data_IF_326542207554
#
_entry.id   IF_326542207554
#
_cell.length_a   1.000
_cell.length_b   1.000
_cell.length_c   1.000
_cell.angle_alpha   90.00
_cell.angle_beta   90.00
_cell.angle_gamma   90.00
#
_symmetry.space_group_name_H-M   'P 1'
#
loop_
_entity.id
_entity.type
_entity.pdbx_description
1 polymer ?
#
# COMPACT_ATOMS: atom_id res chain seq x y z
N UNK A 1 -67.97 14.90 20.94
CA UNK A 1 -67.01 14.51 19.65
C UNK A 1 -67.13 15.51 18.94
N UNK A 2 -66.06 16.79 18.74
CA UNK A 2 -65.43 17.80 18.06
C UNK A 2 -64.03 17.98 17.57
N UNK A 3 -63.76 16.88 16.80
CA UNK A 3 -62.02 16.67 16.40
C UNK A 3 -62.13 18.67 15.64
N UNK A 4 -61.13 19.30 15.66
CA UNK A 4 -60.49 20.44 15.42
C UNK A 4 -60.09 20.12 13.63
N UNK A 5 -60.67 20.55 12.54
CA UNK A 5 -60.12 19.69 11.74
C UNK A 5 -58.40 20.77 11.55
N UNK A 6 -57.76 19.92 11.10
CA UNK A 6 -56.52 20.57 10.73
C UNK A 6 -56.44 21.38 9.63
N UNK A 7 -56.22 23.18 9.30
CA UNK A 7 -56.09 23.21 8.26
C UNK A 7 -54.54 23.27 7.41
N UNK A 8 -54.63 22.54 6.10
CA UNK A 8 -53.56 22.38 5.12
C UNK A 8 -53.04 23.92 4.94
N UNK A 9 -52.15 23.96 6.21
CA UNK A 9 -51.61 25.68 5.93
C UNK A 9 -50.45 25.57 5.03
N UNK A 10 -50.59 26.88 4.14
CA UNK A 10 -49.93 26.64 3.29
C UNK A 10 -48.93 28.04 3.65
N UNK A 11 -47.51 27.53 2.86
CA UNK A 11 -46.48 28.99 3.25
C UNK A 11 -47.29 30.33 2.59
N UNK A 12 -47.04 31.11 3.25
CA UNK A 12 -47.14 33.00 3.08
C UNK A 12 -46.29 32.76 2.28
N UNK A 13 -46.47 34.09 1.47
CA UNK A 13 -45.85 34.71 0.13
C UNK A 13 -44.20 35.15 1.29
N UNK A 14 -44.27 35.54 2.43
CA UNK A 14 -43.41 35.99 3.52
C UNK A 14 -42.33 34.99 4.14
N UNK A 15 -42.81 33.90 4.19
CA UNK A 15 -42.15 32.68 4.63
C UNK A 15 -41.20 32.53 3.29
N UNK A 16 -41.80 32.10 2.37
CA UNK A 16 -41.26 31.50 1.09
C UNK A 16 -40.30 32.17 0.40
N UNK A 17 -40.08 33.93 0.78
CA UNK A 17 -38.77 35.09 0.32
C UNK A 17 -37.39 35.10 1.28
N UNK A 18 -38.25 34.58 2.74
CA UNK A 18 -37.13 34.49 3.91
C UNK A 18 -36.25 33.45 3.59
N UNK A 19 -37.52 31.63 3.60
CA UNK A 19 -36.64 30.87 3.23
C UNK A 19 -35.70 30.91 1.67
N UNK A 20 -35.90 31.65 0.64
CA UNK A 20 -35.21 31.75 -0.74
C UNK A 20 -34.13 32.62 0.04
N UNK A 21 -34.30 33.83 0.88
CA UNK A 21 -33.27 34.77 1.16
C UNK A 21 -32.31 33.84 2.24
N UNK A 22 -32.73 33.25 3.07
CA UNK A 22 -31.82 32.31 3.59
C UNK A 22 -30.84 31.35 3.07
N UNK A 23 -31.53 30.68 2.16
CA UNK A 23 -30.92 29.74 1.36
C UNK A 23 -29.67 30.20 0.22
N UNK A 24 -29.95 31.79 0.04
CA UNK A 24 -29.51 32.30 -0.96
C UNK A 24 -27.79 32.76 -0.23
N UNK A 25 -27.96 33.25 1.13
CA UNK A 25 -26.94 33.59 2.22
C UNK A 25 -26.31 31.88 2.39
N UNK A 26 -26.63 31.17 2.48
CA UNK A 26 -26.01 30.04 2.77
C UNK A 26 -25.02 29.34 1.99
N UNK A 27 -25.73 29.37 0.37
CA UNK A 27 -25.46 28.58 -0.37
C UNK A 27 -24.32 29.62 -1.07
N UNK A 28 -24.18 31.21 -0.80
CA UNK A 28 -23.31 31.80 -1.22
C UNK A 28 -22.01 31.92 -0.55
N UNK A 29 -22.14 31.83 0.56
CA UNK A 29 -21.35 31.84 1.95
C UNK A 29 -20.44 30.26 2.02
N UNK A 30 -21.03 29.53 2.07
CA UNK A 30 -20.46 27.84 1.38
C UNK A 30 -19.86 27.99 0.15
N UNK A 31 -20.13 28.74 -1.41
CA UNK A 31 -19.61 28.95 -2.44
C UNK A 31 -18.35 29.47 -2.80
N UNK A 32 -18.06 30.35 -2.00
CA UNK A 32 -17.69 31.53 -1.82
C UNK A 32 -16.19 30.99 -0.74
N UNK A 33 -16.63 30.62 0.64
CA UNK A 33 -15.75 29.96 1.56
C UNK A 33 -14.70 28.64 0.64
N UNK A 34 -15.67 27.58 -0.17
CA UNK A 34 -15.16 26.67 -0.71
C UNK A 34 -14.10 27.39 -2.07
N UNK A 35 -14.43 28.39 -2.45
CA UNK A 35 -14.05 29.12 -3.63
C UNK A 35 -12.60 29.52 -3.31
N UNK A 36 -12.32 29.77 -1.89
CA UNK A 36 -11.48 30.68 -1.09
C UNK A 36 -10.46 29.50 -0.37
N UNK A 37 -10.96 28.68 -0.33
CA UNK A 37 -10.31 27.18 0.40
C UNK A 37 -9.65 26.84 -0.91
N UNK A 38 -10.22 26.40 -2.07
CA UNK A 38 -9.44 25.73 -3.26
C UNK A 38 -8.71 26.84 -3.76
N UNK A 39 -8.73 28.37 -3.42
CA UNK A 39 -7.75 29.90 -4.09
C UNK A 39 -6.60 29.66 -3.19
N UNK A 40 -7.10 29.61 -2.22
CA UNK A 40 -5.72 29.75 -1.02
C UNK A 40 -5.21 27.91 -0.63
N UNK A 41 -5.36 27.27 -1.41
CA UNK A 41 -4.51 26.25 -1.47
C UNK A 41 -3.70 26.34 -2.28
N UNK A 42 -2.00 26.40 -1.70
CA UNK A 42 -1.13 26.85 -2.72
C UNK A 42 -0.91 26.43 -3.70
N UNK A 43 -0.93 26.47 -5.26
CA UNK A 43 -1.04 25.84 -6.07
C UNK A 43 0.86 24.97 -6.53
N UNK A 44 0.83 24.06 -5.44
CA UNK A 44 1.99 23.07 -6.10
C UNK A 44 1.80 22.07 -6.27
N UNK A 45 0.62 22.38 -8.03
CA UNK A 45 1.36 20.96 -8.92
C UNK A 45 2.55 21.05 -9.13
N UNK A 46 3.55 20.92 -8.64
CA UNK A 46 5.04 20.62 -9.00
C UNK A 46 5.54 19.28 -8.91
N UNK A 47 4.89 19.05 -10.07
CA UNK A 47 5.32 17.65 -10.79
C UNK A 47 6.35 17.42 -10.60
N UNK A 48 7.51 16.06 -10.80
CA UNK A 48 8.54 15.65 -10.66
C UNK A 48 8.95 14.98 -11.54
N UNK A 49 9.86 15.54 -12.84
CA UNK A 49 10.03 14.79 -13.53
C UNK A 49 11.39 13.59 -12.83
N UNK A 50 10.82 12.29 -12.69
CA UNK A 50 11.51 10.82 -11.73
C UNK A 50 11.94 10.47 -12.72
N UNK A 51 13.39 10.53 -13.09
CA UNK A 51 14.23 9.62 -13.65
C UNK A 51 14.34 7.70 -13.22
N UNK A 52 12.76 7.45 -14.12
CA UNK A 52 13.02 5.88 -13.28
C UNK A 52 13.98 5.11 -13.90
N UNK A 53 13.77 5.04 -15.45
CA UNK A 53 14.92 4.48 -16.51
C UNK A 53 14.00 3.79 -17.54
N UNK A 54 14.24 3.21 -18.57
CA UNK A 54 13.17 2.29 -19.13
C UNK A 54 12.89 1.14 -19.00
N UNK A 55 13.94 0.47 -18.13
CA UNK A 55 13.53 -1.11 -17.65
C UNK A 55 12.60 -0.60 -16.77
N UNK A 56 12.53 0.34 -15.61
CA UNK A 56 11.73 0.48 -14.60
C UNK A 56 10.22 0.76 -14.97
N UNK A 57 10.15 2.13 -15.74
CA UNK A 57 8.99 2.87 -16.46
C UNK A 57 8.17 1.19 -17.23
N UNK A 58 8.82 0.74 -18.20
CA UNK A 58 8.62 -1.03 -18.91
C UNK A 58 7.74 -1.46 -17.82
N UNK A 59 8.56 -2.27 -16.83
CA UNK A 59 8.22 -2.87 -15.62
C UNK A 59 7.13 -2.29 -15.17
N UNK A 60 7.06 -1.06 -14.79
CA UNK A 60 5.72 -0.95 -13.35
C UNK A 60 4.78 -0.64 -14.34
N UNK A 61 4.66 -0.06 -15.24
CA UNK A 61 3.93 0.72 -16.10
C UNK A 61 3.31 0.81 -17.37
N UNK A 62 3.90 -0.47 -18.15
CA UNK A 62 4.29 -0.99 -19.79
C UNK A 62 4.58 0.33 -20.67
N UNK A 63 5.12 1.60 -19.80
CA UNK A 63 5.80 2.74 -21.01
C UNK A 63 6.93 2.76 -21.19
N UNK A 64 7.70 2.83 -22.65
CA UNK A 64 8.95 3.02 -23.43
C UNK A 64 9.68 4.38 -22.95
N UNK A 65 9.46 4.73 -21.76
CA UNK A 65 10.05 6.09 -21.34
C UNK A 65 11.48 6.02 -20.16
N UNK A 66 12.06 6.63 -20.61
CA UNK A 66 12.92 6.51 -19.12
C UNK A 66 12.54 7.94 -17.84
N UNK A 67 11.57 8.86 -18.31
CA UNK A 67 11.34 9.66 -17.32
C UNK A 67 9.30 9.28 -17.21
N UNK A 68 9.29 9.73 -15.62
CA UNK A 68 7.59 9.56 -15.58
C UNK A 68 7.36 10.86 -14.33
N UNK A 69 6.47 11.75 -14.55
CA UNK A 69 6.06 13.03 -13.69
C UNK A 69 5.47 12.12 -13.19
N UNK A 70 5.61 12.61 -11.78
CA UNK A 70 5.50 12.21 -10.61
C UNK A 70 4.69 13.88 -9.81
N UNK A 71 3.77 13.34 -8.71
CA UNK A 71 3.22 14.65 -8.32
C UNK A 71 4.15 14.50 -7.15
N UNK A 72 4.66 15.70 -6.40
CA UNK A 72 5.97 16.06 -5.37
C UNK A 72 4.20 15.80 -4.35
N UNK A 73 4.99 15.23 -2.79
CA UNK A 73 4.08 15.44 -1.74
C UNK A 73 4.18 16.71 -1.05
N UNK A 74 2.95 17.05 -0.27
CA UNK A 74 1.88 16.19 -0.25
C UNK A 74 0.88 17.09 -1.37
N UNK A 75 0.32 15.96 -2.07
CA UNK A 75 -0.40 15.83 -2.70
C UNK A 75 -1.78 15.39 -2.84
N UNK A 76 -3.39 15.94 -2.79
CA UNK A 76 -4.36 15.72 -2.49
C UNK A 76 -4.77 14.91 -3.84
N UNK A 77 -4.81 14.91 -5.09
CA UNK A 77 -5.12 14.01 -6.08
C UNK A 77 -4.18 12.95 -6.15
N UNK A 78 -3.17 12.90 -5.60
CA UNK A 78 -2.33 11.76 -5.59
C UNK A 78 -3.25 10.58 -4.38
N UNK A 79 -3.76 11.49 -3.26
CA UNK A 79 -4.26 11.03 -2.58
C UNK A 79 -5.81 10.40 -2.91
N UNK A 80 -6.63 11.03 -3.30
CA UNK A 80 -7.68 10.47 -3.79
C UNK A 80 -7.67 9.05 -4.89
N UNK A 81 -6.84 9.20 -5.33
CA UNK A 81 -6.37 7.87 -6.14
C UNK A 81 -5.58 6.52 -5.12
N UNK A 82 -4.83 7.16 -4.17
CA UNK A 82 -4.52 5.82 -3.38
C UNK A 82 -5.79 5.53 -1.88
N UNK A 83 -6.84 6.59 -1.98
CA UNK A 83 -8.21 6.52 -1.29
C UNK A 83 -8.87 5.26 -2.25
N UNK A 84 -9.33 5.38 -3.74
CA UNK A 84 -9.78 4.69 -4.41
C UNK A 84 -8.92 3.38 -4.51
N UNK A 85 -7.46 3.20 -4.61
CA UNK A 85 -6.40 1.75 -4.72
C UNK A 85 -7.37 0.92 -3.15
N UNK A 86 -7.14 1.74 -2.15
CA UNK A 86 -7.60 1.57 -0.44
C UNK A 86 -8.44 0.42 -0.58
N UNK A 87 -9.73 1.39 -1.26
CA UNK A 87 -10.88 0.53 -1.20
C UNK A 87 -11.11 -0.46 -1.84
N UNK A 88 -10.46 -0.63 -3.38
CA UNK A 88 -10.14 -1.94 -4.19
C UNK A 88 -9.31 -2.51 -3.35
N UNK A 89 -8.11 -2.69 -2.06
CA UNK A 89 -7.80 -3.49 -2.04
C UNK A 89 -8.07 -4.52 -0.83
N UNK A 90 -9.01 -3.43 -0.15
CA UNK A 90 -9.92 -4.04 0.58
C UNK A 90 -10.87 -4.89 0.02
N UNK A 91 -11.58 -4.96 -1.02
CA UNK A 91 -12.80 -5.54 -1.41
C UNK A 91 -12.08 -6.68 -2.25
N UNK A 92 -10.40 -6.61 -2.92
CA UNK A 92 -9.83 -7.70 -3.21
C UNK A 92 -9.56 -8.66 -2.07
N UNK A 93 -8.74 -8.02 -1.03
CA UNK A 93 -8.81 -9.19 0.55
C UNK A 93 -9.84 -9.70 0.95
N UNK A 94 -11.12 -8.91 1.09
CA UNK A 94 -12.62 -9.69 1.63
C UNK A 94 -12.64 -10.77 0.85
N UNK A 95 -12.31 -11.12 -0.34
CA UNK A 95 -12.92 -11.91 -1.60
C UNK A 95 -11.70 -12.60 -1.82
N UNK A 96 -10.59 -12.77 -1.21
CA UNK A 96 -9.38 -13.41 -1.21
C UNK A 96 -9.14 -15.01 -0.55
N UNK A 97 -8.80 -15.85 -0.85
CA UNK A 97 -8.68 -17.32 -0.11
C UNK A 97 -7.37 -16.70 0.65
N UNK A 98 -6.13 -16.42 0.27
CA UNK A 98 -4.92 -16.08 0.91
C UNK A 98 -4.62 -15.07 0.17
N UNK A 99 -3.66 -13.93 1.34
CA UNK A 99 -2.88 -12.99 1.22
C UNK A 99 -2.01 -13.33 1.86
N UNK A 100 -0.54 -13.04 0.62
CA UNK A 100 0.97 -13.30 0.80
C UNK A 100 1.78 -11.46 0.82
N UNK A 101 2.43 -11.37 1.73
CA UNK A 101 3.00 -10.57 1.45
C UNK A 101 4.38 -10.92 1.48
N UNK A 102 5.63 -10.49 0.53
CA UNK A 102 6.99 -10.98 0.21
C UNK A 102 7.69 -9.84 0.03
N UNK A 103 9.05 -9.28 0.62
CA UNK A 103 9.35 -8.55 0.42
C UNK A 103 10.85 -8.45 -0.53
N UNK A 104 11.11 -7.37 -1.82
CA UNK A 104 12.00 -7.67 -2.15
C UNK A 104 12.69 -6.39 -2.40
N UNK A 105 13.93 -6.57 -3.23
CA UNK A 105 15.13 -5.55 -3.28
C UNK A 105 14.72 -5.06 -4.57
N UNK A 106 14.23 -5.52 -5.58
CA UNK A 106 14.47 -5.67 -7.18
C UNK A 106 12.80 -5.41 -7.67
N UNK A 107 12.83 -4.67 -9.07
CA UNK A 107 11.76 -4.94 -9.59
C UNK A 107 11.23 -6.51 -10.11
N UNK A 108 9.56 -5.54 -9.45
CA UNK A 108 8.51 -7.65 -9.55
C UNK A 108 8.61 -7.74 -11.03
N UNK A 109 9.19 -8.61 -11.60
CA UNK A 109 9.37 -9.33 -12.86
C UNK A 109 8.54 -10.65 -13.26
N UNK A 110 7.60 -11.20 -11.91
CA UNK A 110 7.00 -11.74 -12.25
C UNK A 110 5.41 -11.90 -11.25
N UNK A 111 4.65 -11.52 -12.31
CA UNK A 111 2.93 -11.57 -12.16
C UNK A 111 2.05 -12.23 -12.89
N UNK A 112 2.24 -13.73 -12.19
CA UNK A 112 1.18 -15.01 -13.08
C UNK A 112 -0.29 -14.25 -12.71
N UNK A 113 -0.90 -15.21 -13.83
CA UNK A 113 -2.67 -14.61 -13.28
C UNK A 113 -2.40 -16.14 -12.31
N UNK A 114 -1.82 -17.11 -12.77
CA UNK A 114 -2.30 -18.59 -11.81
C UNK A 114 -1.08 -19.14 -11.66
N UNK A 115 -0.79 -20.17 -10.53
CA UNK A 115 0.29 -20.76 -10.00
C UNK A 115 0.43 -22.24 -9.72
N UNK A 116 0.92 -22.81 -10.67
CA UNK A 116 0.61 -24.46 -10.27
C UNK A 116 0.50 -24.71 -8.77
N UNK A 117 -0.36 -25.74 -8.64
CA UNK A 117 -0.31 -26.23 -6.97
C UNK A 117 -0.76 -28.29 -7.45
N UNK A 118 -0.14 -28.31 -6.64
CA UNK A 118 -0.78 -30.12 -6.96
C UNK A 118 -0.80 -30.70 -5.44
N UNK A 119 -2.04 -30.85 -4.88
CA UNK A 119 -2.69 -31.10 -3.67
C UNK A 119 -1.66 -32.96 -2.60
N UNK A 120 -1.63 -33.29 -3.98
CA UNK A 120 -0.58 -34.66 -3.68
C UNK A 120 0.99 -34.26 -3.41
N UNK A 121 1.16 -33.69 -4.48
CA UNK A 121 3.18 -33.33 -4.31
C UNK A 121 3.50 -32.37 -3.07
N UNK A 122 2.27 -30.61 -3.22
CA UNK A 122 2.21 -29.65 -2.83
C UNK A 122 2.14 -29.90 -0.91
N UNK A 123 3.23 -29.15 -0.30
CA UNK A 123 2.31 -28.78 1.02
C UNK A 123 1.70 -28.04 1.10
N UNK A 124 1.24 -27.63 2.62
CA UNK A 124 0.62 -26.57 2.87
C UNK A 124 1.22 -24.96 2.94
N UNK A 125 0.55 -24.64 2.04
CA UNK A 125 0.82 -23.03 2.22
C UNK A 125 0.22 -22.21 2.99
N UNK A 126 1.04 -22.46 4.15
CA UNK A 126 -0.04 -21.41 5.30
C UNK A 126 1.08 -20.38 5.89
N UNK A 127 2.57 -20.17 5.38
CA UNK A 127 3.16 -19.21 5.78
C UNK A 127 3.67 -18.81 4.41
N UNK A 128 4.29 -17.06 4.16
CA UNK A 128 4.63 -16.17 3.34
C UNK A 128 6.22 -17.00 2.61
N UNK A 129 6.83 -17.87 3.65
CA UNK A 129 8.18 -18.49 3.28
C UNK A 129 8.00 -19.51 2.68
N UNK A 130 6.71 -20.30 2.67
CA UNK A 130 6.09 -21.63 2.32
C UNK A 130 5.73 -21.51 0.83
N UNK A 131 4.98 -20.28 0.88
CA UNK A 131 4.48 -19.79 -0.28
C UNK A 131 5.79 -19.07 -1.25
N UNK A 132 6.70 -18.59 -0.64
CA UNK A 132 8.07 -17.80 -1.51
C UNK A 132 8.62 -18.95 -2.04
N UNK A 133 9.15 -20.06 -1.02
CA UNK A 133 10.06 -21.63 -1.57
C UNK A 133 9.03 -21.94 -2.79
N UNK A 134 7.54 -22.51 -2.14
CA UNK A 134 6.48 -22.66 -3.82
C UNK A 134 6.66 -22.37 -5.17
N UNK A 135 6.73 -20.88 -4.83
CA UNK A 135 6.83 -20.22 -6.62
C UNK A 135 8.31 -20.26 -6.73
N UNK A 136 9.18 -20.40 -6.03
CA UNK A 136 10.54 -20.55 -6.86
C UNK A 136 10.65 -22.16 -7.53
N UNK A 137 10.40 -22.81 -6.41
CA UNK A 137 10.27 -24.42 -7.05
C UNK A 137 9.86 -24.77 -8.56
N UNK A 138 8.16 -24.46 -8.04
CA UNK A 138 7.42 -24.61 -9.24
C UNK A 138 7.36 -23.62 -10.34
N UNK A 139 7.05 -22.31 -10.36
CA UNK A 139 6.97 -21.24 -11.10
C UNK A 139 8.05 -21.05 -12.31
N UNK A 140 9.20 -21.40 -11.57
CA UNK A 140 11.21 -21.14 -11.75
C UNK A 140 11.77 -19.61 -11.27
N UNK A 141 10.35 -19.04 -10.76
CA UNK A 141 10.67 -17.67 -10.08
C UNK A 141 12.31 -17.67 -9.33
N UNK A 142 13.23 -17.00 -9.63
CA UNK A 142 14.65 -16.50 -9.07
C UNK A 142 14.37 -16.01 -7.92
N UNK A 143 15.43 -17.22 -6.86
CA UNK A 143 15.45 -17.29 -5.24
C UNK A 143 15.76 -15.67 -5.12
N UNK A 144 16.48 -15.02 -5.95
CA UNK A 144 16.96 -13.15 -5.63
C UNK A 144 15.80 -12.56 -5.53
N UNK A 145 14.40 -13.04 -6.23
CA UNK A 145 13.61 -11.98 -6.57
C UNK A 145 12.42 -11.44 -5.31
N UNK A 146 12.54 -12.51 -4.70
CA UNK A 146 11.62 -12.22 -3.32
C UNK A 146 12.81 -12.86 -1.95
N UNK A 147 13.02 -11.52 -0.94
CA UNK A 147 13.34 -12.27 0.31
C UNK A 147 12.70 -12.69 1.22
N UNK A 148 13.38 -13.36 2.09
CA UNK A 148 12.72 -13.86 3.68
C UNK A 148 12.09 -12.92 4.00
N UNK A 149 10.85 -13.01 4.53
CA UNK A 149 10.41 -12.35 5.09
C UNK A 149 10.66 -12.24 6.91
N UNK A 150 11.30 -13.66 7.42
CA UNK A 150 11.47 -13.63 8.79
C UNK A 150 12.61 -12.93 9.52
N UNK A 151 13.78 -12.07 8.43
CA UNK A 151 14.49 -11.70 8.85
C UNK A 151 15.21 -10.28 8.57
N UNK A 152 14.38 -9.27 8.95
CA UNK A 152 14.85 -7.89 8.25
C UNK A 152 15.64 -7.39 9.61
N UNK A 153 15.78 -7.70 10.46
CA UNK A 153 16.59 -7.20 11.91
C UNK A 153 17.66 -7.79 12.46
N UNK A 154 17.99 -9.10 12.38
CA UNK A 154 18.92 -10.19 12.95
C UNK A 154 19.98 -11.03 12.33
N UNK A 155 20.55 -10.28 11.38
CA UNK A 155 21.54 -10.71 10.37
C UNK A 155 22.31 -9.04 10.05
N UNK A 156 22.44 -8.24 10.19
CA UNK A 156 22.75 -7.16 10.22
C UNK A 156 22.18 -6.69 8.43
N UNK A 157 21.55 -7.48 7.94
CA UNK A 157 20.92 -6.75 6.38
C UNK A 157 19.96 -5.72 6.58
N UNK A 158 20.24 -4.64 5.40
CA UNK A 158 19.06 -3.97 5.15
C UNK A 158 17.66 -4.37 5.06
N UNK A 159 16.55 -3.63 5.81
CA UNK A 159 15.36 -3.83 5.21
C UNK A 159 14.62 -3.59 4.05
N UNK A 160 14.07 -4.29 3.31
CA UNK A 160 14.14 -4.17 1.75
C UNK A 160 12.96 -3.04 2.01
N UNK A 161 13.33 -2.26 0.81
CA UNK A 161 12.70 -1.43 0.78
C UNK A 161 11.38 -1.22 0.02
N UNK A 162 11.39 -2.75 -1.13
CA UNK A 162 9.77 -3.05 -1.83
C UNK A 162 9.02 -3.97 -1.20
N UNK A 163 8.11 -4.26 -1.72
CA UNK A 163 7.45 -5.39 -1.30
C UNK A 163 6.20 -5.94 -2.57
N UNK A 164 6.10 -6.83 -2.75
CA UNK A 164 4.81 -7.51 -3.49
C UNK A 164 3.69 -7.99 -2.32
N UNK A 165 2.46 -7.71 -2.58
CA UNK A 165 1.06 -8.55 -1.90
C UNK A 165 0.32 -9.33 -2.81
N UNK A 166 0.45 -10.30 -2.78
CA UNK A 166 0.03 -12.15 -3.68
C UNK A 166 -2.16 -11.59 -2.99
N UNK A 167 -2.36 -11.45 -3.82
CA UNK A 167 -3.97 -11.74 -3.51
C UNK A 167 -4.41 -12.88 -4.08
N UNK A 168 -4.50 -14.34 -3.34
CA UNK A 168 -5.34 -15.40 -3.86
C UNK A 168 -6.72 -15.70 -4.10
N UNK A 169 -7.06 -16.70 -5.11
CA UNK A 169 -8.39 -16.64 -5.35
C UNK A 169 -8.36 -18.60 -5.54
N UNK A 170 -9.80 -18.82 -5.82
CA UNK A 170 -10.15 -19.90 -6.22
C UNK A 170 -9.66 -20.11 -7.78
N UNK A 171 -9.12 -21.21 -8.27
CA UNK A 171 -9.24 -21.28 -9.41
C UNK A 171 -10.00 -22.22 -9.87
N UNK A 172 -10.83 -22.20 -11.33
CA UNK A 172 -11.19 -22.78 -12.60
C UNK A 172 -10.78 -23.83 -12.91
N UNK A 173 -9.55 -23.31 -12.91
CA UNK A 173 -8.32 -24.54 -13.64
C UNK A 173 -7.56 -25.69 -12.75
N UNK A 174 -7.76 -26.85 -13.16
CA UNK A 174 -7.46 -27.85 -11.96
C UNK A 174 -5.94 -28.18 -12.41
N UNK A 175 -5.42 -27.75 -11.03
CA UNK A 175 -3.86 -27.54 -10.57
C UNK A 175 -3.46 -26.54 -10.58
N UNK A 176 -4.11 -25.70 -10.17
CA UNK A 176 -3.51 -24.34 -10.34
C UNK A 176 -4.10 -23.52 -9.52
N UNK A 177 -3.68 -22.55 -8.35
CA UNK A 177 -3.75 -21.35 -7.82
C UNK A 177 -4.33 -19.94 -8.42
N UNK A 178 -5.47 -19.54 -8.38
CA UNK A 178 -5.91 -18.14 -9.09
C UNK A 178 -5.10 -17.06 -8.17
N UNK A 179 -4.25 -16.14 -9.16
CA UNK A 179 -3.89 -14.96 -8.28
C UNK A 179 -4.90 -13.70 -8.91
N UNK A 180 -5.62 -13.62 -8.15
CA UNK A 180 -6.88 -12.34 -8.46
C UNK A 180 -6.02 -10.80 -8.77
N UNK A 181 -5.09 -10.18 -7.80
CA UNK A 181 -4.46 -9.08 -8.38
C UNK A 181 -3.14 -9.37 -7.42
N UNK A 182 -2.19 -8.43 -7.75
CA UNK A 182 -0.80 -7.93 -7.30
C UNK A 182 -1.06 -6.68 -6.92
N UNK A 183 -0.17 -6.65 -5.72
CA UNK A 183 0.08 -5.29 -5.50
C UNK A 183 1.57 -4.86 -5.09
N UNK A 184 2.27 -4.13 -5.99
CA UNK A 184 3.57 -4.04 -5.69
C UNK A 184 3.81 -2.33 -5.13
N UNK A 185 4.47 -2.31 -3.86
CA UNK A 185 4.81 -1.13 -3.20
C UNK A 185 6.45 -0.79 -3.51
N UNK A 186 6.32 -0.02 -4.34
CA UNK A 186 7.97 0.37 -4.72
C UNK A 186 8.40 1.65 -4.03
N UNK A 187 9.70 1.53 -3.40
CA UNK A 187 10.08 3.39 -2.64
C UNK A 187 11.91 3.10 -3.08
N UNK A 188 11.90 4.32 -4.48
CA UNK A 188 13.18 4.47 -4.82
C UNK A 188 13.60 5.67 -4.23
N UNK A 189 15.12 5.32 -3.60
CA UNK A 189 15.41 6.78 -3.68
C UNK A 189 16.51 7.57 -4.62
N UNK A 190 15.87 8.74 -4.79
CA UNK A 190 17.22 9.61 -5.31
C UNK A 190 17.95 10.16 -4.97
N UNK A 191 19.35 10.53 -5.18
CA UNK A 191 20.36 11.27 -4.30
C UNK A 191 21.58 11.75 -5.01
N UNK A 192 21.51 11.43 -6.50
CA UNK A 192 22.48 11.85 -7.62
C UNK A 192 22.22 13.50 -8.02
N UNK A 193 23.57 13.59 -7.80
CA UNK A 193 23.61 15.17 -8.57
C UNK A 193 22.87 15.99 -9.56
N UNK A 194 22.13 14.72 -10.50
CA UNK A 194 21.60 15.09 -11.45
C UNK A 194 19.97 14.79 -11.46
N UNK A 195 19.58 14.46 -10.33
CA UNK A 195 18.59 13.56 -9.69
C UNK A 195 17.56 14.31 -8.72
N UNK A 196 16.54 14.82 -9.15
CA UNK A 196 15.42 15.39 -8.38
C UNK A 196 15.85 14.45 -7.10
N UNK A 197 16.19 14.56 -6.35
CA UNK A 197 16.47 14.86 -4.89
C UNK A 197 15.00 14.52 -3.83
N UNK A 198 15.31 13.14 -3.46
CA UNK A 198 13.92 12.64 -2.30
C UNK A 198 13.83 10.82 -2.52
N UNK A 199 12.63 10.30 -2.43
CA UNK A 199 11.87 9.65 -2.74
C UNK A 199 10.42 8.87 -3.37
N UNK A 200 10.80 8.41 -4.45
CA UNK A 200 9.69 8.12 -5.62
C UNK A 200 9.24 6.74 -4.79
N UNK A 201 7.93 7.24 -4.34
CA UNK A 201 7.07 5.87 -4.09
C UNK A 201 5.88 5.43 -5.04
N UNK A 202 5.60 4.22 -4.92
CA UNK A 202 4.33 3.84 -5.74
C UNK A 202 4.11 2.32 -5.31
N UNK A 203 2.69 2.40 -5.22
CA UNK A 203 1.49 1.23 -5.02
C UNK A 203 0.84 1.47 -6.57
N UNK A 204 1.42 -0.08 -6.74
CA UNK A 204 0.75 -0.18 -8.04
C UNK A 204 -0.29 -1.87 -8.13
N UNK A 205 -1.79 -1.46 -9.03
CA UNK A 205 -2.46 -2.81 -8.93
C UNK A 205 -2.14 -3.68 -10.01
N UNK A 206 -2.20 -4.73 -9.88
CA UNK A 206 -1.70 -5.91 -11.73
C UNK A 206 -3.14 -7.09 -11.01
N UNK A 207 -4.05 -6.97 -11.86
CA UNK A 207 -5.28 -7.66 -12.38
C UNK A 207 -5.35 -8.12 -13.67
N UNK A 208 -6.19 -9.42 -14.21
CA UNK A 208 -6.65 -9.68 -15.42
C UNK A 208 -7.59 -8.72 -16.00
N UNK A 209 -7.20 -7.89 -16.93
CA UNK A 209 -8.16 -7.34 -18.24
C UNK A 209 -9.09 -8.75 -18.83
N UNK A 210 -10.12 -8.34 -18.15
CA UNK A 210 -11.40 -9.17 -18.95
C UNK A 210 -11.03 -10.73 -18.71
N UNK A 211 -11.75 -11.70 -18.74
CA UNK A 211 -11.86 -13.53 -18.68
C UNK A 211 -11.35 -13.85 -20.02
N UNK A 212 -9.70 -14.11 -20.08
CA UNK A 212 -9.09 -14.64 -20.76
C UNK A 212 -9.19 -16.07 -20.50
N UNK A 213 -9.61 -16.92 -21.33
CA UNK A 213 -9.87 -18.51 -21.39
C UNK A 213 -7.84 -18.95 -21.18
N UNK A 214 -7.25 -17.96 -21.67
CA UNK A 214 -5.93 -19.29 -21.09
C UNK A 214 -5.57 -18.29 -20.06
N UNK A 215 -4.38 -18.89 -19.07
CA UNK A 215 -3.58 -18.13 -18.13
C UNK A 215 -2.71 -17.35 -18.89
N UNK A 216 -2.84 -15.99 -18.16
CA UNK A 216 -2.02 -14.40 -18.78
C UNK A 216 -0.92 -14.13 -17.46
N UNK A 217 -0.26 -13.20 -17.91
CA UNK A 217 0.41 -12.16 -16.89
C UNK A 217 -0.79 -10.93 -16.35
N UNK A 218 -0.64 -10.68 -15.42
CA UNK A 218 -1.44 -9.83 -14.85
C UNK A 218 -1.00 -8.19 -15.14
N UNK A 219 -1.64 -7.31 -15.92
CA UNK A 219 -1.82 -6.69 -16.57
C UNK A 219 -1.69 -5.21 -15.48
N UNK A 220 -1.16 -4.11 -15.82
CA UNK A 220 -1.40 -2.74 -14.82
C UNK A 220 -2.62 -2.42 -15.16
N UNK A 221 -3.30 -2.24 -13.74
CA UNK A 221 -4.66 -1.92 -13.54
C UNK A 221 -4.89 -0.40 -13.05
N UNK A 222 -3.73 0.14 -12.32
CA UNK A 222 -4.57 1.47 -11.73
C UNK A 222 -3.41 1.30 -10.66
N UNK A 223 -2.97 2.54 -9.59
CA UNK A 223 -1.85 2.96 -8.92
C UNK A 223 -2.17 4.17 -8.85
N UNK A 224 -1.30 4.40 -7.79
CA UNK A 224 -1.07 5.77 -7.64
C UNK A 224 0.53 6.21 -6.91
N UNK A 225 1.25 7.45 -7.45
CA UNK A 225 2.65 7.33 -7.59
C UNK A 225 2.78 9.01 -6.71
N UNK A 226 3.73 9.44 -6.00
CA UNK A 226 4.03 10.35 -5.59
C UNK A 226 5.68 10.45 -4.84
N UNK A 227 6.11 11.76 -5.30
CA UNK A 227 7.54 12.20 -4.72
C UNK A 227 7.54 12.46 -3.16
N UNK A 228 8.47 12.16 -2.36
CA UNK A 228 8.34 12.54 -1.14
C UNK A 228 9.59 13.51 -1.24
N UNK A 229 9.90 15.17 -0.89
CA UNK A 229 10.83 15.36 -1.08
C UNK A 229 11.62 15.28 0.42
N UNK A 230 13.08 15.62 0.44
CA UNK A 230 14.10 14.91 2.15
C UNK A 230 13.44 15.42 2.56
N UNK A 231 13.13 14.90 3.83
CA UNK A 231 12.99 15.33 5.39
C UNK A 231 13.92 16.80 5.84
N UNK A 232 14.89 16.52 5.14
CA UNK A 232 16.16 17.63 5.47
C UNK A 232 15.71 18.81 4.44
N UNK A 233 16.25 19.98 4.25
CA UNK A 233 15.89 20.42 3.52
C UNK A 233 17.44 21.02 2.84
N UNK A 234 18.17 20.70 1.94
CA UNK A 234 19.01 21.05 1.09
C UNK A 234 20.03 19.98 1.81
N UNK A 235 19.79 18.46 1.81
CA UNK A 235 20.77 17.62 2.46
C UNK A 235 22.21 17.61 1.74
N UNK A 236 23.57 17.79 2.62
CA UNK A 236 24.78 17.95 1.95
C UNK A 236 25.71 16.93 2.01
N UNK A 237 24.95 15.71 3.01
CA UNK A 237 25.99 14.60 3.25
C UNK A 237 24.87 13.35 3.32
N UNK A 238 25.45 12.00 2.60
CA UNK A 238 24.67 10.96 3.26
C UNK A 238 24.29 10.45 4.53
N UNK A 239 24.58 11.29 5.62
CA UNK A 239 24.13 10.86 6.93
C UNK A 239 22.66 11.74 7.09
N UNK A 240 22.37 12.70 6.23
CA UNK A 240 20.86 13.30 6.52
C UNK A 240 19.75 12.51 5.57
N UNK A 241 20.61 11.78 4.47
CA UNK A 241 19.87 11.33 3.72
C UNK A 241 19.44 9.61 4.26
N UNK A 242 20.44 9.27 5.42
CA UNK A 242 20.27 7.74 5.92
C UNK A 242 18.65 7.96 6.52
N UNK A 243 18.39 8.86 7.19
CA UNK A 243 17.23 8.88 8.41
C UNK A 243 15.74 8.95 7.50
N UNK A 244 15.70 9.49 6.21
CA UNK A 244 14.51 9.27 5.46
C UNK A 244 14.01 7.74 5.04
N UNK A 245 13.35 7.57 5.28
CA UNK A 245 12.94 5.97 4.93
C UNK A 245 11.44 5.52 5.40
N UNK A 246 10.58 4.46 4.65
CA UNK A 246 9.75 4.21 5.23
C UNK A 246 9.53 2.70 5.18
N UNK A 247 9.87 1.78 6.16
CA UNK A 247 10.12 0.63 6.06
C UNK A 247 10.37 0.62 7.65
N UNK A 248 9.29 -0.44 8.06
CA UNK A 248 8.85 -2.11 7.20
C UNK A 248 7.81 -1.55 6.36
N UNK A 249 7.69 -2.05 5.59
CA UNK A 249 6.49 -1.91 4.07
C UNK A 249 5.61 -2.92 4.88
N UNK A 250 5.79 -3.97 5.59
CA UNK A 250 4.43 -4.55 6.50
C UNK A 250 5.09 -5.92 7.45
N UNK A 251 4.50 -6.01 8.47
CA UNK A 251 4.87 -7.33 9.05
C UNK A 251 3.90 -8.39 9.00
N UNK A 252 4.05 -9.45 9.25
CA UNK A 252 3.41 -10.52 9.32
C UNK A 252 3.41 -11.36 11.04
N UNK A 253 2.56 -11.60 10.99
CA UNK A 253 1.99 -12.37 12.47
C UNK A 253 1.61 -13.44 12.13
N UNK A 254 2.56 -14.41 12.90
CA UNK A 254 2.16 -16.01 12.81
C UNK A 254 1.13 -16.33 13.91
N UNK A 255 0.57 -17.52 13.65
CA UNK A 255 -0.31 -18.33 14.55
C UNK A 255 0.20 -19.01 15.70
N UNK A 256 0.07 -18.95 16.45
CA UNK A 256 1.09 -19.18 17.89
C UNK A 256 1.09 -20.69 18.22
N UNK A 257 0.27 -21.37 17.74
CA UNK A 257 0.24 -22.83 18.14
C UNK A 257 1.39 -23.47 16.81
N UNK A 258 1.91 -22.55 15.97
CA UNK A 258 2.93 -22.96 15.08
C UNK A 258 4.27 -23.22 15.97
N UNK A 259 5.31 -24.03 15.72
CA UNK A 259 6.47 -24.09 16.50
C UNK A 259 7.37 -22.92 16.08
N UNK A 260 6.94 -21.54 17.14
CA UNK A 260 8.20 -20.42 16.78
C UNK A 260 9.40 -21.46 17.22
N UNK A 261 10.26 -21.42 16.39
CA UNK A 261 11.32 -21.69 16.81
C UNK A 261 11.82 -21.16 18.16
N UNK A 262 12.66 -22.31 18.33
CA UNK A 262 13.19 -21.72 20.03
C UNK A 262 14.47 -21.16 19.80
N UNK A 263 14.62 -19.81 19.45
CA UNK A 263 15.66 -19.19 19.54
C UNK A 263 15.91 -18.56 20.06
N UNK A 264 17.04 -18.29 20.26
CA UNK A 264 18.32 -18.28 21.49
C UNK A 264 17.88 -17.08 21.74
N UNK A 265 18.40 -16.51 23.44
CA UNK A 265 18.13 -15.50 23.99
C UNK A 265 18.93 -14.31 23.40
N UNK A 266 19.58 -14.64 22.32
CA UNK A 266 20.48 -13.11 21.56
C UNK A 266 19.80 -13.12 20.52
N UNK A 267 18.56 -13.35 20.14
CA UNK A 267 17.38 -13.18 19.01
C UNK A 267 16.62 -13.47 19.73
N UNK A 268 16.21 -12.85 20.67
CA UNK A 268 14.97 -12.23 21.57
C UNK A 268 13.45 -12.32 20.27
N UNK A 269 12.83 -13.00 20.51
CA UNK A 269 11.90 -13.45 19.97
C UNK A 269 11.18 -12.22 19.29
N UNK A 270 11.13 -11.66 18.64
CA UNK A 270 11.23 -10.35 17.47
C UNK A 270 9.98 -11.19 16.25
N UNK A 271 9.78 -12.31 16.77
CA UNK A 271 8.71 -12.81 15.90
C UNK A 271 7.16 -12.64 16.25
N UNK A 272 6.60 -11.93 15.50
CA UNK A 272 5.02 -11.50 16.16
C UNK A 272 4.12 -12.57 16.06
N UNK A 273 3.63 -13.28 16.91
CA UNK A 273 2.33 -14.06 17.27
C UNK A 273 1.15 -13.52 17.04
N UNK A 274 0.20 -14.62 16.38
CA UNK A 274 -1.09 -13.91 16.47
C UNK A 274 -1.78 -15.58 17.30
N UNK A 275 -2.38 -15.22 18.31
CA UNK A 275 -3.24 -16.37 19.40
C UNK A 275 -3.86 -17.11 18.42
N UNK A 276 -4.52 -16.79 17.52
CA UNK A 276 -5.74 -17.50 16.55
C UNK A 276 -5.26 -17.73 15.30
N UNK A 277 -5.46 -16.78 14.96
CA UNK A 277 -4.92 -16.26 12.90
C UNK A 277 -3.73 -15.48 12.57
N UNK A 278 -3.10 -16.02 11.81
CA UNK A 278 -2.21 -15.13 11.06
C UNK A 278 -2.42 -13.81 10.11
N UNK A 279 -1.80 -12.81 10.41
CA UNK A 279 -2.44 -11.77 9.65
C UNK A 279 -1.10 -10.62 9.53
N UNK A 280 -1.51 -9.39 8.82
CA UNK A 280 -0.33 -8.44 8.43
C UNK A 280 -0.85 -7.33 8.85
N UNK A 281 0.15 -6.63 9.31
CA UNK A 281 0.24 -5.24 9.32
C UNK A 281 0.95 -4.50 8.00
N UNK A 282 0.24 -3.81 7.38
CA UNK A 282 0.76 -3.13 5.62
C UNK A 282 1.08 -1.37 5.88
N UNK A 283 1.62 -0.99 5.89
CA UNK A 283 1.96 0.74 5.36
C UNK A 283 2.05 0.73 4.28
N UNK A 284 1.41 2.07 3.68
CA UNK A 284 1.58 2.49 2.38
C UNK A 284 1.68 4.01 2.36
N UNK A 285 3.01 4.37 1.53
CA UNK A 285 2.50 5.85 2.02
C UNK A 285 2.17 6.71 1.63
N UNK A 286 1.77 7.66 2.41
CA UNK A 286 0.73 8.38 2.45
C UNK A 286 0.89 10.03 1.27
N UNK A 287 0.28 9.73 0.13
CA UNK A 287 -0.01 11.38 -0.67
C UNK A 287 -0.24 12.54 0.42
N UNK A 288 -0.65 12.89 1.36
CA UNK A 288 -0.57 13.98 2.20
C UNK A 288 0.59 14.23 3.23
N UNK A 289 1.03 13.31 3.18
CA UNK A 289 2.64 13.64 3.80
C UNK A 289 3.54 14.44 3.44
N UNK A 290 4.16 15.53 3.72
CA UNK A 290 4.87 15.78 3.39
C UNK A 290 6.71 15.49 3.02
N UNK A 291 6.80 14.33 3.97
CA UNK A 291 8.14 13.94 3.43
C UNK A 291 7.89 12.56 4.72
N UNK A 292 9.14 11.46 3.92
CA UNK A 292 9.09 9.84 4.63
C UNK A 292 10.57 10.03 5.95
N UNK A 293 10.86 11.00 6.38
CA UNK A 293 11.63 10.93 7.19
C UNK A 293 11.05 10.85 8.83
N UNK A 294 11.56 10.29 9.84
CA UNK A 294 12.29 9.36 10.75
C UNK A 294 11.25 9.73 11.85
N UNK A 295 10.50 8.70 12.36
CA UNK A 295 10.13 8.79 13.61
C UNK A 295 10.56 8.15 15.24
N UNK A 296 10.65 8.99 16.03
CA UNK A 296 11.22 8.65 17.24
C UNK A 296 10.39 7.20 17.82
N UNK A 297 10.99 6.06 18.00
CA UNK A 297 10.45 4.55 18.62
C UNK A 297 10.61 5.00 19.97
N UNK A 298 9.53 5.05 20.36
CA UNK A 298 9.15 5.09 21.78
C UNK A 298 9.52 3.72 22.87
N UNK A 299 9.76 2.61 22.01
CA UNK A 299 9.39 1.58 22.96
C UNK A 299 11.10 0.79 22.75
N UNK A 300 11.09 0.41 24.49
CA UNK A 300 12.72 -0.68 24.43
C UNK A 300 13.29 -1.33 23.46
N UNK A 301 14.55 -1.54 23.62
CA UNK A 301 14.99 -2.32 22.33
C UNK A 301 14.88 -3.89 22.14
N UNK A 302 14.21 -4.07 23.64
CA UNK A 302 13.71 -5.36 23.90
C UNK A 302 12.27 -5.85 23.83
N UNK A 303 11.67 -4.85 23.52
CA UNK A 303 10.24 -4.92 23.00
C UNK A 303 10.15 -5.42 21.67
N UNK A 304 9.24 -6.21 21.04
CA UNK A 304 9.06 -6.63 19.88
C UNK A 304 8.34 -5.62 18.49
N UNK A 305 7.57 -4.69 19.55
CA UNK A 305 7.04 -3.34 18.96
C UNK A 305 8.33 -2.09 18.12
N UNK A 306 9.12 -2.49 18.81
CA UNK A 306 10.28 -1.50 18.99
C UNK A 306 11.05 -1.68 16.92
N UNK A 307 10.46 -3.04 16.39
CA UNK A 307 10.72 -3.30 15.24
C UNK A 307 10.06 -2.94 13.97
N UNK A 308 8.63 -2.27 14.15
CA UNK A 308 7.87 -1.03 13.60
C UNK A 308 7.12 -0.11 13.99
N UNK A 309 7.28 0.07 15.59
CA UNK A 309 6.28 1.30 15.99
C UNK A 309 6.74 2.84 15.42
N UNK A 310 7.90 2.75 14.98
CA UNK A 310 7.80 3.61 14.05
C UNK A 310 7.34 3.96 13.06
N UNK A 311 6.83 3.38 12.50
CA UNK A 311 5.41 3.37 11.57
C UNK A 311 4.34 3.82 11.76
N UNK A 312 4.09 3.75 13.27
CA UNK A 312 3.23 4.76 13.67
C UNK A 312 2.92 5.85 13.56
N UNK A 313 1.47 6.49 13.14
CA UNK A 313 1.55 7.92 12.42
C UNK A 313 2.18 8.35 11.18
N UNK A 314 2.93 7.27 10.59
CA UNK A 314 3.78 7.90 9.41
C UNK A 314 2.69 7.76 8.14
N UNK A 315 1.73 7.39 8.60
CA UNK A 315 0.62 7.21 7.19
C UNK A 315 -0.89 6.93 7.62
N UNK A 316 -1.69 7.66 7.32
CA UNK A 316 -2.99 7.19 7.59
C UNK A 316 -3.38 5.61 6.59
N UNK A 317 -2.51 5.27 6.06
CA UNK A 317 -2.72 4.12 5.20
C UNK A 317 -1.96 2.86 5.34
N UNK A 318 -2.69 2.88 6.70
CA UNK A 318 -2.01 1.38 7.63
C UNK A 318 -3.51 -0.02 7.77
N UNK A 319 -2.73 -0.64 7.23
CA UNK A 319 -4.15 -2.06 7.26
C UNK A 319 -3.65 -3.09 8.04
N UNK A 320 -4.58 -3.85 8.46
CA UNK A 320 -4.93 -4.64 9.01
C UNK A 320 -5.60 -5.96 8.53
N UNK A 321 -4.70 -7.05 7.86
CA UNK A 321 -5.26 -8.10 6.80
C UNK A 321 -5.04 -9.39 7.07
N UNK A 322 -6.15 -9.93 7.01
CA UNK A 322 -6.22 -11.46 7.53
C UNK A 322 -5.05 -12.44 6.26
N UNK A 323 -4.27 -13.60 7.12
CA UNK A 323 -3.98 -13.93 5.61
C UNK A 323 -4.93 -15.27 5.23
N UNK A 324 -5.59 -15.23 5.68
CA UNK A 324 -6.57 -16.02 5.44
C UNK A 324 -7.90 -15.49 5.82
N UNK A 325 -8.84 -14.87 4.87
CA UNK A 325 -9.88 -13.62 4.77
C UNK A 325 -10.97 -14.68 5.41
N UNK A 326 -10.62 -16.15 4.18
CA UNK A 326 -11.83 -16.76 3.80
C UNK A 326 -12.01 -17.95 4.79
N UNK A 327 -11.24 -17.96 5.53
CA UNK A 327 -11.39 -18.79 6.68
C UNK A 327 -11.47 -18.51 8.00
#
# INVERSE_FOLDING_TARGET
MNRRAHQPGGFTSVELLLVLALSAVILGGAVVSYGTIVRSQPSVSSMVAVPLGSTRAENFYGLLSDTVNAAMAPQYGALSLAEELREQFLTDTLSATAVYCLPRDGMNTWKPAVIAYDSTQDGELDTPQKFRAHIIAHAGVSSSLYRDYRNPLNDGTAIPLNASIFVLGYSKYAGYLKVNAIYDIDLIRFTGAREPNGIYASVKRYSETSASLTPSTLTYMGGYDVFFPPSVPNPTSASQWSTDGFTPLFITFERASRLALRETPATIDRFKRAYERPFYFIWWPDPAVRHLGPVANTFSSTDPRQAYNHMAGRTAFMFTVPMFPAL
#
